data_IF_179301396939
#
_entry.id   IF_179301396939
#
_cell.length_a   1.000
_cell.length_b   1.000
_cell.length_c   1.000
_cell.angle_alpha   90.00
_cell.angle_beta   90.00
_cell.angle_gamma   90.00
#
_symmetry.space_group_name_H-M   'P 1'
#
loop_
_entity.id
_entity.type
_entity.pdbx_description
1 polymer ?
#
# COMPACT_ATOMS: atom_id res chain seq x y z
N UNK A 1 -12.91 11.41 -41.10
CA UNK A 1 -12.52 10.14 -40.47
C UNK A 1 -12.05 10.77 -39.19
N UNK A 2 -12.89 10.11 -38.07
CA UNK A 2 -12.74 10.77 -36.40
C UNK A 2 -11.32 10.73 -36.24
N UNK A 3 -10.99 11.74 -35.49
CA UNK A 3 -9.57 11.83 -34.62
C UNK A 3 -9.61 11.07 -33.58
N UNK A 4 -8.62 10.17 -33.75
CA UNK A 4 -8.57 9.40 -32.58
C UNK A 4 -7.19 9.83 -31.38
N UNK A 5 -7.36 9.93 -30.10
CA UNK A 5 -6.10 10.49 -29.22
C UNK A 5 -6.77 9.36 -28.24
N UNK A 6 -5.26 8.84 -27.45
CA UNK A 6 -4.94 7.64 -26.57
C UNK A 6 -5.69 8.31 -25.28
N UNK A 7 -6.96 7.35 -24.51
CA UNK A 7 -7.61 7.23 -23.28
C UNK A 7 -6.66 8.11 -22.53
N UNK A 8 -5.54 8.00 -21.99
CA UNK A 8 -5.04 8.54 -20.85
C UNK A 8 -4.71 10.18 -21.19
N UNK A 9 -4.10 10.60 -22.53
CA UNK A 9 -4.57 11.79 -23.33
C UNK A 9 -5.55 12.91 -23.01
N UNK A 10 -6.84 11.65 -23.65
CA UNK A 10 -8.28 12.43 -23.91
C UNK A 10 -8.24 12.71 -22.60
N UNK A 11 -8.27 12.13 -21.31
CA UNK A 11 -8.65 11.93 -19.67
C UNK A 11 -8.22 13.57 -19.62
N UNK A 12 -6.63 13.89 -19.94
CA UNK A 12 -6.17 15.35 -19.22
C UNK A 12 -7.03 16.25 -19.93
N UNK A 13 -6.74 16.08 -21.32
CA UNK A 13 -7.39 17.33 -22.21
C UNK A 13 -8.85 17.72 -21.81
N UNK A 14 -9.66 17.15 -21.42
CA UNK A 14 -10.85 17.03 -21.11
C UNK A 14 -11.36 17.49 -19.51
N UNK A 15 -9.96 17.77 -19.07
CA UNK A 15 -9.95 18.00 -17.03
C UNK A 15 -10.99 17.35 -16.49
N UNK A 16 -10.98 15.65 -16.99
CA UNK A 16 -11.85 14.44 -16.50
C UNK A 16 -10.65 14.26 -15.56
N UNK A 17 -9.13 14.41 -16.00
CA UNK A 17 -7.98 14.20 -14.71
C UNK A 17 -7.02 15.01 -14.59
N UNK A 18 -5.89 15.54 -14.06
CA UNK A 18 -5.27 16.78 -14.11
C UNK A 18 -3.68 16.26 -14.57
N UNK A 19 -3.38 14.87 -14.35
CA UNK A 19 -2.27 14.42 -15.23
C UNK A 19 -2.27 12.96 -15.42
N UNK A 20 -1.24 12.75 -16.46
CA UNK A 20 -1.19 11.77 -17.08
C UNK A 20 -1.23 10.46 -16.56
N UNK A 21 -0.39 10.62 -15.47
CA UNK A 21 -0.17 9.55 -14.45
C UNK A 21 -1.03 9.42 -14.07
N UNK A 22 -1.96 10.01 -13.07
CA UNK A 22 -3.78 9.82 -12.21
C UNK A 22 -4.24 9.12 -13.70
N UNK A 23 -4.27 9.52 -14.81
CA UNK A 23 -5.45 9.17 -15.90
C UNK A 23 -5.35 7.69 -15.95
N UNK A 24 -4.41 7.39 -15.90
CA UNK A 24 -3.19 6.03 -16.34
C UNK A 24 -3.77 4.95 -14.90
N UNK A 25 -3.82 5.53 -14.09
CA UNK A 25 -4.33 4.63 -12.50
C UNK A 25 -5.56 4.74 -12.51
N UNK A 26 -6.36 5.81 -12.97
CA UNK A 26 -7.59 5.90 -12.80
C UNK A 26 -8.40 4.92 -14.09
N UNK A 27 -7.77 4.64 -15.55
CA UNK A 27 -8.14 3.64 -16.05
C UNK A 27 -8.13 2.53 -15.87
N UNK A 28 -6.72 2.19 -15.60
CA UNK A 28 -6.43 0.83 -14.84
C UNK A 28 -6.89 0.40 -13.90
N UNK A 29 -7.92 1.37 -12.95
CA UNK A 29 -8.55 0.82 -11.80
C UNK A 29 -10.39 0.12 -12.05
N UNK A 30 -10.33 0.81 -13.52
CA UNK A 30 -11.59 0.38 -14.32
C UNK A 30 -12.99 1.37 -13.85
N UNK A 31 -12.48 3.00 -13.49
CA UNK A 31 -13.27 3.93 -13.50
C UNK A 31 -13.66 4.40 -14.31
N UNK A 32 -12.76 4.60 -15.51
CA UNK A 32 -13.30 5.03 -17.15
C UNK A 32 -14.02 4.01 -17.50
N UNK A 33 -15.08 4.49 -18.58
CA UNK A 33 -16.39 3.92 -19.42
C UNK A 33 -16.01 4.81 -20.29
N UNK A 34 -16.17 4.47 -21.85
CA UNK A 34 -16.18 4.75 -22.99
C UNK A 34 -17.35 4.42 -23.80
N UNK A 35 -18.07 5.08 -23.82
CA UNK A 35 -19.58 4.74 -24.74
C UNK A 35 -20.56 3.37 -23.78
N UNK A 36 -20.62 3.59 -22.66
CA UNK A 36 -20.68 2.63 -21.69
C UNK A 36 -19.87 1.41 -21.62
N UNK A 37 -18.67 1.06 -21.93
CA UNK A 37 -18.36 0.29 -21.97
C UNK A 37 -16.73 0.56 -20.65
N UNK A 38 -16.45 -0.35 -20.14
CA UNK A 38 -15.41 -0.37 -18.77
C UNK A 38 -13.88 -0.44 -19.93
N UNK A 39 -12.97 0.22 -19.36
CA UNK A 39 -12.04 0.41 -19.77
C UNK A 39 -11.02 0.20 -18.90
N UNK A 40 -9.88 -0.69 -18.94
CA UNK A 40 -8.68 -1.10 -18.87
C UNK A 40 -7.02 -0.60 -19.23
N UNK A 41 -7.01 -0.26 -20.34
CA UNK A 41 -6.20 0.07 -21.26
C UNK A 41 -5.88 1.49 -21.48
N UNK A 42 -4.72 2.16 -20.16
CA UNK A 42 -4.87 3.61 -20.57
C UNK A 42 -4.26 4.19 -22.17
N UNK A 43 -3.79 3.19 -23.12
CA UNK A 43 -2.90 3.41 -24.18
C UNK A 43 -4.09 2.98 -25.47
N UNK A 44 -5.15 3.13 -25.42
CA UNK A 44 -6.32 2.61 -26.25
C UNK A 44 -6.33 3.92 -27.01
N UNK A 45 -6.21 3.79 -28.53
CA UNK A 45 -6.85 5.17 -28.87
C UNK A 45 -8.14 5.20 -29.31
N UNK A 46 -9.16 5.98 -28.60
CA UNK A 46 -10.72 6.85 -28.95
C UNK A 46 -10.95 7.50 -29.77
N UNK A 47 -12.04 7.71 -30.51
CA UNK A 47 -12.38 8.80 -31.20
C UNK A 47 -12.52 9.93 -30.15
N UNK A 48 -12.39 11.13 -30.79
CA UNK A 48 -11.98 12.35 -29.67
C UNK A 48 -13.38 12.41 -29.28
N UNK A 49 -14.44 12.31 -30.20
CA UNK A 49 -15.94 12.43 -29.88
C UNK A 49 -16.96 11.28 -29.02
N UNK A 50 -16.11 10.49 -28.83
CA UNK A 50 -16.37 9.22 -27.84
C UNK A 50 -17.05 10.03 -26.09
N UNK A 51 -17.84 8.69 -26.10
CA UNK A 51 -19.10 9.71 -24.46
C UNK A 51 -17.58 9.12 -23.31
N UNK A 52 -16.93 9.70 -22.60
CA UNK A 52 -16.12 9.65 -21.70
C UNK A 52 -16.73 9.60 -20.46
N UNK A 53 -17.16 9.00 -19.32
CA UNK A 53 -17.44 9.09 -18.42
C UNK A 53 -16.19 8.07 -17.28
N UNK A 54 -16.06 9.15 -16.29
CA UNK A 54 -15.65 8.35 -14.52
C UNK A 54 -16.51 8.07 -13.98
N UNK A 55 -16.86 6.79 -13.67
CA UNK A 55 -18.17 5.90 -12.41
C UNK A 55 -16.80 5.83 -11.39
N UNK A 56 -17.77 6.38 -10.38
CA UNK A 56 -16.63 6.27 -8.94
C UNK A 56 -16.04 7.24 -8.46
N UNK A 57 -15.99 7.16 -6.97
CA UNK A 57 -15.22 8.20 -6.47
C UNK A 57 -14.04 8.25 -7.30
N UNK A 58 -13.25 9.74 -7.36
CA UNK A 58 -12.19 9.66 -8.11
C UNK A 58 -11.32 9.11 -6.77
N UNK A 59 -10.23 8.44 -6.82
CA UNK A 59 -9.24 8.37 -6.20
C UNK A 59 -8.92 8.86 -4.77
N UNK A 60 -9.43 8.22 -4.01
CA UNK A 60 -9.14 9.67 -2.39
C UNK A 60 -8.22 9.69 -2.08
N UNK A 61 -6.86 8.98 -2.72
CA UNK A 61 -5.44 9.06 -2.55
C UNK A 61 -4.92 8.83 -3.62
N UNK A 62 -3.45 9.46 -3.39
CA UNK A 62 -2.85 9.45 -5.24
C UNK A 62 -2.53 8.17 -5.55
N UNK A 63 -2.73 7.17 -5.30
CA UNK A 63 -3.22 6.02 -5.58
C UNK A 63 -4.04 4.35 -4.60
N UNK A 64 -4.16 3.74 -5.02
CA UNK A 64 -4.78 2.28 -4.25
C UNK A 64 -4.18 2.07 -3.47
N UNK A 65 -2.63 2.08 -3.07
CA UNK A 65 -2.42 2.01 -1.94
C UNK A 65 -2.90 2.94 -0.65
N UNK A 66 -3.62 3.77 -0.79
CA UNK A 66 -3.89 4.42 0.48
C UNK A 66 -4.98 3.90 1.66
N UNK A 67 -5.75 2.80 0.52
CA UNK A 67 -7.26 2.22 0.64
C UNK A 67 -6.41 0.99 1.81
N UNK A 68 -5.28 0.91 1.41
CA UNK A 68 -4.89 -0.45 2.55
C UNK A 68 -4.14 0.26 3.94
N UNK A 69 -3.78 1.31 3.66
CA UNK A 69 -3.23 1.87 5.13
C UNK A 69 -4.52 2.47 5.57
N UNK A 70 -5.93 2.86 4.94
CA UNK A 70 -6.82 3.47 5.34
C UNK A 70 -8.02 2.21 6.32
N UNK A 71 -8.01 0.94 5.73
CA UNK A 71 -8.35 -0.21 6.08
C UNK A 71 -7.79 -0.52 7.62
N UNK A 72 -6.06 -0.68 7.45
CA UNK A 72 -5.33 -0.82 8.74
C UNK A 72 -6.13 0.32 10.01
N UNK A 73 -5.93 1.81 9.19
CA UNK A 73 -6.50 2.75 10.23
C UNK A 73 -7.81 2.33 10.97
N UNK A 74 -8.91 1.64 10.53
CA UNK A 74 -10.40 1.64 10.43
C UNK A 74 -10.12 0.30 11.15
N UNK A 75 -9.64 -0.90 11.30
CA UNK A 75 -9.85 -1.89 11.81
C UNK A 75 -9.41 -2.51 12.74
N UNK A 76 -7.59 -1.07 13.34
CA UNK A 76 -7.01 -1.42 14.06
C UNK A 76 -7.26 0.28 14.89
N UNK A 77 -8.07 0.91 14.76
CA UNK A 77 -8.80 2.44 15.08
C UNK A 77 -7.45 3.34 15.67
N UNK A 78 -6.71 3.16 14.75
CA UNK A 78 -5.54 4.05 14.52
C UNK A 78 -5.90 5.49 14.28
N UNK A 79 -5.50 6.14 15.02
CA UNK A 79 -5.29 8.02 14.94
C UNK A 79 -4.02 8.45 14.73
N UNK A 80 -4.06 9.56 14.00
CA UNK A 80 -2.96 10.10 13.16
C UNK A 80 -2.58 11.60 13.30
N UNK A 81 -3.75 11.99 13.92
CA UNK A 81 -3.88 13.49 14.55
C UNK A 81 -2.41 14.10 15.40
N UNK A 82 -1.70 15.00 14.56
CA UNK A 82 -0.66 15.47 15.36
C UNK A 82 0.78 14.65 15.21
N UNK A 83 0.69 13.36 14.98
CA UNK A 83 1.58 12.61 14.79
C UNK A 83 2.99 13.49 14.02
N UNK A 84 4.00 12.76 13.96
CA UNK A 84 5.14 12.85 13.10
C UNK A 84 5.26 11.42 12.51
N UNK A 85 5.68 10.89 11.13
CA UNK A 85 5.19 9.71 10.46
C UNK A 85 6.43 9.24 9.50
N UNK A 86 6.74 7.54 9.36
CA UNK A 86 7.51 7.64 8.18
C UNK A 86 6.28 6.58 7.28
N UNK A 87 6.55 6.84 5.77
CA UNK A 87 6.03 5.82 4.89
C UNK A 87 7.36 5.28 3.98
N UNK A 88 7.60 4.06 4.86
CA UNK A 88 8.72 3.27 4.23
C UNK A 88 8.16 2.32 3.19
N UNK A 89 8.62 2.92 1.95
CA UNK A 89 8.03 2.35 0.77
C UNK A 89 6.91 3.01 0.00
N UNK A 90 7.44 3.97 0.27
CA UNK A 90 6.15 5.38 -0.26
C UNK A 90 5.87 5.15 -1.83
N UNK A 91 7.01 4.97 -2.54
CA UNK A 91 6.20 4.97 -4.16
C UNK A 91 6.07 6.09 -4.49
N UNK A 92 4.57 5.69 -4.72
CA UNK A 92 3.70 7.19 -5.38
C UNK A 92 2.92 7.83 -3.95
N UNK A 93 3.51 7.41 -2.86
CA UNK A 93 2.94 8.60 -1.86
C UNK A 93 0.98 7.84 -1.15
N UNK A 94 0.63 6.97 -1.80
CA UNK A 94 -0.50 6.55 -1.33
C UNK A 94 -0.65 6.55 0.14
N UNK A 95 0.06 6.00 0.71
CA UNK A 95 0.24 5.76 2.28
C UNK A 95 0.50 7.27 3.11
N UNK A 96 1.41 8.07 2.19
CA UNK A 96 1.62 9.70 2.75
C UNK A 96 0.70 10.16 2.49
N UNK A 97 0.12 10.17 1.17
CA UNK A 97 -1.44 11.04 1.36
C UNK A 97 -2.59 10.58 2.48
N UNK A 98 -2.82 9.30 3.02
CA UNK A 98 -3.81 8.63 3.33
C UNK A 98 -3.06 9.22 4.90
N UNK A 99 -1.53 9.50 5.52
CA UNK A 99 -1.23 9.73 6.79
C UNK A 99 -2.08 11.24 6.96
N UNK A 100 -1.45 12.15 5.75
CA UNK A 100 -1.94 13.55 5.76
C UNK A 100 -3.18 13.78 5.84
N UNK A 101 -4.33 13.62 5.84
CA UNK A 101 -5.43 13.50 5.05
C UNK A 101 -6.15 13.38 7.01
N UNK A 102 -5.61 12.08 7.52
CA UNK A 102 -5.48 11.91 8.77
C UNK A 102 -4.91 12.85 9.89
N UNK A 103 -4.44 13.56 9.48
CA UNK A 103 -4.03 14.95 10.73
C UNK A 103 -2.92 14.60 11.02
N UNK A 104 -1.87 13.70 10.33
CA UNK A 104 -0.21 13.53 10.36
C UNK A 104 0.07 15.34 9.70
N UNK A 105 1.26 15.39 11.05
CA UNK A 105 2.07 16.59 10.91
C UNK A 105 2.98 16.96 10.32
N UNK A 106 3.76 15.24 9.94
CA UNK A 106 4.92 15.39 9.23
C UNK A 106 5.23 13.98 8.37
N UNK A 107 5.85 13.33 7.62
CA UNK A 107 5.48 12.30 7.17
C UNK A 107 6.95 12.28 5.81
N UNK A 108 7.92 11.82 6.89
CA UNK A 108 9.18 11.06 6.19
C UNK A 108 8.48 10.05 5.02
N UNK A 109 8.46 10.29 3.92
CA UNK A 109 8.65 9.58 2.69
C UNK A 109 9.64 9.03 2.13
N UNK A 110 10.19 7.69 2.80
CA UNK A 110 11.51 6.91 2.32
C UNK A 110 11.42 5.83 1.41
N UNK A 111 11.97 6.08 -0.18
CA UNK A 111 11.74 5.04 -1.05
C UNK A 111 13.04 4.89 -1.39
N UNK A 112 13.32 3.43 -2.21
CA UNK A 112 14.61 3.50 -2.64
C UNK A 112 14.74 3.86 -4.19
N UNK A 113 13.52 4.04 -4.84
CA UNK A 113 13.07 4.89 -6.05
C UNK A 113 13.69 6.12 -5.94
N UNK A 114 13.09 7.37 -7.26
CA UNK A 114 13.77 8.25 -7.71
C UNK A 114 12.31 8.95 -8.36
N UNK A 115 11.85 9.96 -8.33
CA UNK A 115 10.83 10.58 -8.60
C UNK A 115 9.62 10.23 -8.85
N UNK A 116 9.31 8.84 -8.06
CA UNK A 116 7.59 8.34 -7.84
C UNK A 116 6.93 9.02 -7.62
N UNK A 117 7.25 9.94 -6.01
CA UNK A 117 6.68 10.40 -4.88
C UNK A 117 5.55 11.55 -5.93
N UNK A 118 4.18 11.54 -5.94
CA UNK A 118 3.50 12.58 -6.61
C UNK A 118 3.66 13.96 -6.16
N UNK A 119 3.44 14.57 -7.32
CA UNK A 119 4.18 16.17 -7.04
C UNK A 119 3.25 16.58 -6.31
N UNK A 120 1.77 16.48 -5.65
CA UNK A 120 1.49 17.27 -4.81
C UNK A 120 1.84 16.74 -3.52
N UNK A 121 2.38 15.76 -3.23
CA UNK A 121 3.28 15.38 -2.20
C UNK A 121 4.55 15.80 -1.57
N UNK A 122 5.18 16.17 -2.33
CA UNK A 122 6.70 15.96 -2.57
C UNK A 122 6.34 18.02 -2.56
N UNK A 123 5.55 18.67 -2.65
CA UNK A 123 5.44 20.25 -2.65
C UNK A 123 4.81 20.24 -1.36
N UNK A 124 4.30 19.68 -0.73
CA UNK A 124 3.61 19.48 1.29
C UNK A 124 4.83 19.58 1.58
N UNK A 125 4.59 21.22 2.43
CA UNK A 125 5.89 21.40 3.55
C UNK A 125 5.88 20.16 4.90
N UNK A 126 4.64 19.39 4.97
CA UNK A 126 4.63 18.50 5.74
C UNK A 126 5.01 17.11 5.73
N UNK A 127 5.72 16.70 4.18
CA UNK A 127 6.14 15.87 3.44
C UNK A 127 7.59 15.99 3.06
N UNK A 128 8.53 15.19 3.80
CA UNK A 128 10.42 15.21 3.73
C UNK A 128 10.65 14.06 3.09
N UNK A 129 10.74 14.20 1.38
CA UNK A 129 11.14 13.30 0.66
C UNK A 129 12.51 12.44 0.85
N UNK A 130 12.39 11.24 1.09
CA UNK A 130 13.69 10.85 1.35
C UNK A 130 13.71 9.65 0.72
N UNK A 131 13.90 10.00 -1.21
CA UNK A 131 14.38 9.19 -2.17
C UNK A 131 15.52 8.61 -2.14
N UNK A 132 16.07 7.50 -3.12
CA UNK A 132 17.18 6.96 -2.99
C UNK A 132 17.80 6.65 -1.38
N UNK A 133 16.66 5.89 -0.83
CA UNK A 133 17.00 5.73 0.83
C UNK A 133 16.61 4.39 0.65
N UNK A 134 17.65 3.57 1.08
CA UNK A 134 17.45 2.22 1.79
C UNK A 134 17.17 1.96 3.58
N UNK A 135 15.94 1.87 3.32
CA UNK A 135 15.16 1.43 4.64
C UNK A 135 15.52 0.87 5.59
N UNK A 136 16.48 -0.28 5.32
CA UNK A 136 17.27 -1.47 6.26
C UNK A 136 18.22 -0.45 7.23
N UNK A 137 18.96 0.81 6.54
CA UNK A 137 19.94 1.62 7.61
C UNK A 137 19.51 2.66 8.32
N UNK A 138 18.02 2.67 7.84
CA UNK A 138 17.79 4.17 8.40
C UNK A 138 18.07 4.08 10.22
N UNK A 139 18.66 5.23 10.04
CA UNK A 139 18.72 5.76 11.98
C UNK A 139 18.44 7.39 12.23
N UNK A 140 18.31 7.82 13.32
CA UNK A 140 18.21 9.23 13.71
C UNK A 140 18.73 10.16 13.26
N UNK A 141 20.52 9.72 12.49
CA UNK A 141 20.97 10.91 11.70
C UNK A 141 19.82 11.12 10.49
N UNK A 142 19.48 10.20 9.29
CA UNK A 142 18.32 10.60 8.92
C UNK A 142 17.01 11.00 9.26
N UNK A 143 16.91 10.28 10.23
CA UNK A 143 15.35 11.08 10.85
C UNK A 143 15.31 11.47 12.41
N UNK A 144 15.40 12.18 12.03
CA UNK A 144 15.85 12.60 13.96
C UNK A 144 14.79 13.11 14.80
N UNK A 145 13.54 13.50 14.05
CA UNK A 145 12.12 13.61 15.02
C UNK A 145 11.78 11.66 15.61
N UNK A 146 11.27 12.00 16.73
CA UNK A 146 10.81 10.33 17.41
C UNK A 146 9.45 10.33 16.70
N UNK A 147 9.55 9.18 15.57
CA UNK A 147 8.32 9.21 15.28
C UNK A 147 7.09 8.13 16.16
N UNK A 148 6.19 8.55 15.97
CA UNK A 148 4.43 8.09 16.49
C UNK A 148 4.31 7.16 15.44
N UNK A 149 4.20 7.22 14.31
CA UNK A 149 4.09 5.86 13.32
C UNK A 149 4.58 6.01 12.70
N UNK A 150 5.26 4.50 11.89
CA UNK A 150 4.85 4.14 10.81
C UNK A 150 4.62 3.45 9.95
N UNK A 151 4.29 3.65 8.54
CA UNK A 151 4.01 2.39 7.59
C UNK A 151 4.59 2.09 6.49
N UNK A 152 4.68 0.34 6.23
CA UNK A 152 5.71 -0.35 5.91
C UNK A 152 5.16 -1.20 4.68
N UNK A 153 5.31 -0.33 3.25
CA UNK A 153 4.58 -1.03 1.48
C UNK A 153 5.79 -1.24 0.85
N UNK A 154 6.75 -1.98 1.96
CA UNK A 154 7.99 -2.50 0.55
C UNK A 154 7.98 -3.79 -0.17
N UNK A 155 8.69 -3.95 -1.11
CA UNK A 155 8.73 -4.89 -2.24
C UNK A 155 10.07 -5.50 -2.47
N UNK A 156 10.18 -6.34 -2.82
CA UNK A 156 11.32 -7.95 -2.77
C UNK A 156 11.78 -7.60 -1.55
N UNK A 157 11.65 -7.28 -0.63
CA UNK A 157 12.43 -7.99 0.64
C UNK A 157 11.79 -8.11 1.72
N UNK A 158 12.15 -8.90 2.80
CA UNK A 158 11.69 -9.51 3.90
C UNK A 158 11.37 -8.69 4.85
N UNK A 159 10.28 -8.23 5.41
CA UNK A 159 10.23 -7.28 7.02
C UNK A 159 10.82 -7.86 8.20
N UNK A 160 11.49 -8.94 7.88
CA UNK A 160 12.89 -9.34 8.93
C UNK A 160 14.11 -7.99 8.69
N UNK A 161 14.09 -7.77 7.74
CA UNK A 161 15.13 -7.31 7.35
C UNK A 161 15.04 -5.31 7.58
N UNK A 162 13.53 -4.92 7.64
CA UNK A 162 13.49 -3.70 7.75
C UNK A 162 12.76 -3.12 9.22
N UNK A 163 12.10 -4.23 9.90
CA UNK A 163 11.59 -3.64 11.30
C UNK A 163 12.66 -3.20 12.07
N UNK A 164 14.29 -3.90 12.22
CA UNK A 164 14.84 -3.61 13.17
C UNK A 164 15.27 -1.69 12.82
N UNK A 165 15.10 -1.55 11.62
CA UNK A 165 15.76 -0.41 11.11
C UNK A 165 14.43 0.77 11.85
N UNK A 166 13.22 0.51 11.31
CA UNK A 166 12.09 1.16 11.83
C UNK A 166 12.26 1.10 13.62
N UNK A 167 12.30 0.08 13.93
CA UNK A 167 12.45 0.23 15.69
C UNK A 167 13.37 1.33 16.02
N UNK A 168 14.16 1.44 15.43
CA UNK A 168 15.92 2.70 15.99
C UNK A 168 15.22 3.88 15.41
N UNK A 169 14.20 4.15 15.09
CA UNK A 169 13.90 5.76 14.64
C UNK A 169 12.13 6.12 15.20
N UNK A 170 11.74 4.60 15.78
CA UNK A 170 10.47 4.63 16.29
C UNK A 170 10.35 5.47 17.77
N UNK A 171 9.76 6.08 18.45
CA UNK A 171 9.26 6.13 19.69
C UNK A 171 9.56 4.66 20.54
N UNK A 172 9.56 4.82 21.67
CA UNK A 172 9.00 3.97 22.64
C UNK A 172 7.45 4.34 22.72
N UNK A 173 6.24 2.62 22.52
CA UNK A 173 4.86 2.68 22.40
C UNK A 173 4.25 3.76 21.08
N UNK A 174 5.69 3.51 20.34
CA UNK A 174 5.07 4.34 18.83
C UNK A 174 4.51 2.70 18.15
N UNK A 175 3.60 3.33 17.03
CA UNK A 175 3.22 2.06 16.25
C UNK A 175 3.70 2.08 14.74
N UNK A 176 3.68 0.65 14.59
CA UNK A 176 3.83 0.03 12.81
C UNK A 176 2.50 -0.08 12.19
N UNK A 177 1.93 -0.02 11.29
CA UNK A 177 0.87 -0.68 9.90
C UNK A 177 2.16 -1.06 8.88
N UNK A 178 2.04 -2.66 8.83
CA UNK A 178 2.53 -3.26 8.04
C UNK A 178 2.47 -4.15 6.68
N UNK A 179 2.52 -4.29 5.54
CA UNK A 179 1.91 -4.91 4.78
C UNK A 179 2.91 -6.43 4.91
N UNK A 180 2.41 -7.42 5.14
CA UNK A 180 3.31 -8.49 4.92
C UNK A 180 2.85 -9.49 3.98
N UNK A 181 3.66 -9.53 3.14
CA UNK A 181 3.61 -10.15 1.84
C UNK A 181 3.73 -11.13 1.24
N UNK A 182 3.42 -12.40 1.09
CA UNK A 182 3.36 -13.72 1.16
C UNK A 182 4.67 -14.15 -0.10
N UNK A 183 4.58 -13.29 -0.89
CA UNK A 183 5.49 -13.60 -2.16
C UNK A 183 6.41 -12.96 -2.05
N UNK A 184 7.60 -12.34 -0.36
CA UNK A 184 8.23 -11.49 -0.19
C UNK A 184 9.07 -12.23 1.06
N UNK A 185 7.72 -13.25 1.33
CA UNK A 185 8.31 -13.76 2.95
C UNK A 185 8.81 -15.32 3.20
N UNK A 186 8.12 -16.12 2.50
CA UNK A 186 7.69 -17.33 1.77
C UNK A 186 8.65 -17.57 1.60
N UNK A 187 10.25 -17.57 0.82
CA UNK A 187 11.05 -17.99 -0.31
C UNK A 187 10.42 -18.68 -1.49
N UNK A 188 11.82 -18.31 -2.00
CA UNK A 188 11.51 -18.54 -3.74
C UNK A 188 10.50 -19.50 -3.84
N UNK A 189 11.14 -21.15 -3.29
CA UNK A 189 10.64 -22.49 -3.63
C UNK A 189 8.95 -22.51 -3.47
N UNK A 190 8.59 -21.61 -2.89
CA UNK A 190 6.49 -21.67 -2.50
C UNK A 190 5.98 -20.33 -3.18
N UNK A 191 7.08 -19.45 -4.28
CA UNK A 191 6.65 -18.69 -5.16
C UNK A 191 6.33 -19.48 -6.37
N UNK A 192 4.59 -19.51 -6.69
CA UNK A 192 4.38 -19.63 -8.38
C UNK A 192 5.38 -18.93 -9.39
N UNK A 193 4.66 -19.56 -10.35
CA UNK A 193 5.41 -19.08 -11.87
C UNK A 193 5.06 -17.66 -11.88
N UNK A 194 3.48 -16.81 -11.99
CA UNK A 194 3.85 -15.72 -11.81
C UNK A 194 3.77 -14.81 -10.53
N UNK A 195 4.96 -15.33 -9.99
CA UNK A 195 5.43 -14.43 -8.43
C UNK A 195 3.79 -14.36 -7.65
N UNK A 196 3.09 -15.38 -7.40
CA UNK A 196 1.99 -15.94 -6.58
C UNK A 196 2.02 -17.00 -5.76
N UNK A 197 1.57 -16.42 -4.20
CA UNK A 197 1.53 -17.54 -3.40
C UNK A 197 0.02 -18.02 -3.58
N UNK A 198 -0.47 -18.88 -3.42
CA UNK A 198 -1.63 -19.29 -3.65
C UNK A 198 -2.05 -20.83 -2.73
N UNK A 199 -1.40 -21.22 -1.63
CA UNK A 199 -1.21 -22.35 -0.67
C UNK A 199 -1.87 -21.76 0.47
N UNK A 200 -2.78 -22.29 1.14
CA UNK A 200 -3.02 -21.30 2.13
C UNK A 200 -2.20 -21.79 3.37
N UNK A 201 -1.27 -22.74 3.51
CA UNK A 201 -0.53 -22.98 4.41
C UNK A 201 0.54 -22.24 4.05
N UNK A 202 1.23 -21.93 3.20
CA UNK A 202 2.39 -20.86 3.01
C UNK A 202 2.13 -19.67 3.46
N UNK A 203 0.78 -19.33 3.63
CA UNK A 203 0.19 -18.31 3.97
C UNK A 203 0.38 -18.36 5.48
N UNK A 204 -0.18 -19.39 6.15
CA UNK A 204 -0.02 -19.46 7.74
C UNK A 204 1.52 -19.31 7.86
N UNK A 205 2.46 -20.08 6.98
CA UNK A 205 3.65 -20.43 7.36
C UNK A 205 4.25 -18.78 7.98
N UNK A 206 3.83 -17.69 6.37
CA UNK A 206 4.32 -16.42 6.38
C UNK A 206 3.94 -15.57 7.71
N UNK A 207 2.64 -15.82 8.47
CA UNK A 207 2.32 -14.82 9.33
C UNK A 207 2.38 -15.58 10.59
N UNK A 208 2.74 -17.03 10.70
CA UNK A 208 3.55 -17.20 11.76
C UNK A 208 4.96 -16.76 12.11
N UNK A 209 5.75 -16.63 11.11
CA UNK A 209 7.23 -16.08 10.85
C UNK A 209 7.48 -15.01 11.15
N UNK A 210 6.36 -13.95 10.64
CA UNK A 210 6.04 -12.89 10.80
C UNK A 210 6.18 -12.25 12.61
N UNK A 211 5.28 -13.16 12.90
CA UNK A 211 4.99 -13.29 14.65
C UNK A 211 6.43 -13.05 15.76
N UNK A 212 7.26 -13.84 15.01
CA UNK A 212 8.68 -14.17 15.47
C UNK A 212 9.75 -13.11 15.10
N UNK A 213 9.70 -12.34 13.86
CA UNK A 213 10.29 -11.28 13.36
C UNK A 213 9.85 -10.33 13.85
N UNK A 214 8.63 -10.09 14.40
CA UNK A 214 8.62 -8.78 15.00
C UNK A 214 8.78 -8.87 16.70
N UNK A 215 9.08 -9.83 17.08
CA UNK A 215 9.18 -10.01 18.26
C UNK A 215 10.66 -9.74 18.62
N UNK A 216 11.76 -10.51 17.41
CA UNK A 216 13.26 -10.40 17.65
C UNK A 216 13.75 -8.96 17.30
N UNK A 217 12.40 -8.11 16.97
CA UNK A 217 12.99 -6.89 16.03
C UNK A 217 12.22 -6.53 17.60
N UNK A 218 11.93 -6.21 18.57
CA UNK A 218 11.62 -5.54 19.60
C UNK A 218 10.35 -4.97 19.16
N UNK A 219 9.58 -5.60 19.23
CA UNK A 219 7.45 -5.06 18.54
C UNK A 219 7.02 -6.07 19.27
N UNK A 220 5.93 -5.53 19.48
CA UNK A 220 4.61 -6.43 20.14
C UNK A 220 3.76 -6.16 18.99
N UNK A 221 3.12 -7.51 18.77
CA UNK A 221 2.08 -7.77 17.21
C UNK A 221 0.93 -7.35 18.18
N UNK A 222 0.56 -5.99 18.14
CA UNK A 222 -1.22 -6.22 18.84
C UNK A 222 -2.07 -6.40 18.05
N UNK A 223 -2.41 -6.49 16.35
CA UNK A 223 -3.77 -7.37 15.68
C UNK A 223 -3.19 -7.44 13.83
N UNK A 224 -3.51 -8.47 13.59
CA UNK A 224 -3.21 -9.01 12.29
C UNK A 224 -4.97 -9.38 11.31
N UNK A 225 -4.51 -8.26 10.35
CA UNK A 225 -5.99 -8.04 9.32
C UNK A 225 -5.71 -8.73 7.56
N UNK A 226 -6.61 -8.51 7.20
CA UNK A 226 -6.03 -8.87 5.43
C UNK A 226 -6.36 -7.56 4.41
N UNK A 227 -5.63 -7.06 3.36
CA UNK A 227 -5.62 -6.22 2.73
C UNK A 227 -6.86 -6.28 2.03
N UNK A 228 -7.55 -4.91 1.91
CA UNK A 228 -8.97 -4.94 0.97
C UNK A 228 -8.77 -5.22 -0.46
N UNK A 229 -7.50 -5.00 -0.71
CA UNK A 229 -6.94 -5.25 -2.25
C UNK A 229 -5.97 -6.07 -1.98
N UNK A 230 -5.83 -6.95 -3.85
CA UNK A 230 -4.75 -7.69 -4.01
C UNK A 230 -3.56 -6.98 -4.37
N UNK A 231 -2.41 -7.75 -4.16
CA UNK A 231 -1.31 -6.85 -4.98
C UNK A 231 -1.72 -6.99 -6.48
N UNK A 232 -0.47 -6.15 -7.32
CA UNK A 232 -0.40 -6.35 -8.61
C UNK A 232 -0.86 -7.52 -9.45
N UNK A 233 0.23 -8.04 -8.86
CA UNK A 233 0.21 -9.19 -9.21
C UNK A 233 -1.29 -10.54 -8.58
N UNK A 234 -1.61 -10.21 -7.87
CA UNK A 234 -2.88 -10.89 -7.53
C UNK A 234 -2.54 -11.49 -6.29
N UNK A 235 -1.52 -11.76 -5.38
CA UNK A 235 -1.47 -11.89 -3.99
C UNK A 235 -2.38 -11.36 -3.20
N UNK A 236 -2.84 -11.97 -2.47
CA UNK A 236 -3.45 -11.84 -1.44
C UNK A 236 -2.47 -11.37 0.06
N UNK A 237 -2.48 -9.95 0.57
CA UNK A 237 -1.70 -9.48 1.47
C UNK A 237 -2.19 -9.43 2.68
N UNK A 238 -1.62 -9.26 3.97
CA UNK A 238 -2.20 -8.93 5.29
C UNK A 238 -1.27 -7.61 5.88
N UNK A 239 -1.87 -7.02 7.01
CA UNK A 239 -1.77 -6.35 7.38
C UNK A 239 -1.42 -6.77 8.70
N UNK A 240 -0.36 -6.06 9.57
CA UNK A 240 0.33 -6.23 10.50
C UNK A 240 -0.01 -5.12 11.76
N UNK A 241 -0.47 -4.95 13.05
CA UNK A 241 -0.37 -3.75 13.48
C UNK A 241 0.36 -4.12 15.26
N UNK A 242 1.33 -3.39 15.36
CA UNK A 242 2.88 -3.25 16.22
C UNK A 242 2.67 -2.63 17.18
N UNK A 243 3.07 -2.36 18.22
CA UNK A 243 3.85 -1.82 18.75
C UNK A 243 5.16 -2.12 19.35
N UNK A 244 6.00 -0.67 19.41
CA UNK A 244 7.54 -1.12 19.83
C UNK A 244 7.52 -0.58 21.23
N UNK A 245 8.19 -1.49 21.62
CA UNK A 245 8.44 -2.00 23.71
C UNK A 245 8.67 -3.07 23.72
N UNK A 246 8.40 -3.64 24.93
CA UNK A 246 8.71 -4.74 25.78
C UNK A 246 7.71 -5.50 25.02
N UNK A 247 7.78 -6.74 24.73
CA UNK A 247 7.24 -7.94 24.18
C UNK A 247 5.80 -8.38 25.27
N UNK A 248 5.27 -8.74 24.75
CA UNK A 248 3.88 -9.07 25.18
C UNK A 248 3.54 -10.00 23.95
N UNK A 249 3.06 -11.60 24.68
CA UNK A 249 2.61 -12.39 23.99
C UNK A 249 1.04 -12.33 24.03
N UNK A 250 0.76 -12.39 22.32
CA UNK A 250 -0.72 -12.42 21.97
C UNK A 250 -0.90 -13.64 21.45
N UNK A 251 -2.19 -14.13 21.51
CA UNK A 251 -2.95 -15.18 20.51
C UNK A 251 -3.68 -14.96 19.29
N UNK A 252 -3.09 -15.27 18.22
CA UNK A 252 -4.42 -14.75 17.38
C UNK A 252 -4.86 -16.49 16.21
N UNK A 253 -5.90 -16.68 15.75
CA UNK A 253 -6.14 -17.38 15.12
C UNK A 253 -5.98 -17.59 13.61
N UNK A 254 -4.54 -17.32 13.30
CA UNK A 254 -4.15 -17.16 11.91
C UNK A 254 -4.58 -18.21 10.85
N UNK A 255 -5.00 -19.38 11.16
CA UNK A 255 -5.53 -20.31 10.45
C UNK A 255 -7.12 -19.70 9.93
N UNK A 256 -8.02 -19.24 10.74
CA UNK A 256 -9.46 -18.57 10.41
C UNK A 256 -9.11 -17.35 9.86
N UNK A 257 -8.11 -16.26 10.14
CA UNK A 257 -7.90 -15.31 9.42
C UNK A 257 -7.31 -15.61 7.48
N UNK A 258 -6.31 -16.88 7.66
CA UNK A 258 -6.29 -17.17 5.91
C UNK A 258 -7.56 -17.49 5.35
N UNK A 259 -8.46 -18.73 5.87
CA UNK A 259 -9.46 -19.00 5.48
C UNK A 259 -10.32 -18.11 4.80
N UNK A 260 -10.33 -17.10 5.47
CA UNK A 260 -11.83 -15.45 5.83
C UNK A 260 -11.00 -15.16 4.17
N UNK A 261 -9.55 -14.57 4.36
CA UNK A 261 -8.92 -13.88 3.17
C UNK A 261 -9.00 -14.32 1.69
N UNK A 262 -8.73 -15.72 1.50
CA UNK A 262 -8.87 -16.37 0.90
C UNK A 262 -10.50 -16.49 0.44
N UNK A 263 -11.83 -16.79 1.09
CA UNK A 263 -13.03 -16.90 0.66
C UNK A 263 -13.41 -15.30 0.27
N UNK A 264 -13.04 -14.22 1.16
CA UNK A 264 -13.61 -12.73 0.54
C UNK A 264 -13.17 -12.20 -0.66
N UNK A 265 -11.22 -12.51 -1.15
CA UNK A 265 -10.93 -12.49 -2.27
C UNK A 265 -11.02 -13.38 -3.14
N UNK A 266 -11.15 -14.60 -3.34
CA UNK A 266 -11.25 -15.47 -4.37
C UNK A 266 -12.47 -15.05 -5.24
N UNK A 267 -13.92 -14.83 -4.26
CA UNK A 267 -15.16 -14.82 -4.78
C UNK A 267 -15.14 -13.65 -5.58
N UNK A 268 -14.05 -12.78 -5.94
CA UNK A 268 -14.07 -11.58 -6.90
C UNK A 268 -13.84 -11.89 -8.23
N UNK A 269 -13.77 -13.47 -8.55
CA UNK A 269 -13.50 -13.84 -10.06
C UNK A 269 -15.32 -13.78 -10.34
N UNK A 270 -16.15 -14.58 -10.23
CA UNK A 270 -17.44 -14.77 -10.73
C UNK A 270 -18.05 -14.20 -11.25
N UNK A 271 -17.98 -12.25 -10.28
CA UNK A 271 -19.00 -11.40 -10.96
C UNK A 271 -18.36 -11.09 -12.54
N UNK A 272 -17.40 -11.45 -13.22
CA UNK A 272 -16.92 -10.82 -14.43
C UNK A 272 -17.31 -11.56 -15.41
N UNK A 273 -18.31 -12.46 -15.87
CA UNK A 273 -18.83 -13.12 -16.60
C UNK A 273 -20.41 -13.41 -16.95
N UNK A 274 -21.06 -12.44 -17.40
CA UNK A 274 -22.41 -12.67 -18.17
C UNK A 274 -22.10 -11.24 -18.90
#
# INVERSE_FOLDING_TARGET
MSNKTRLDVLLVERGLEQTRQRAQAMIMSGLVFVDGQRMDKAGIAIPNDAQVEVRGNTLRYVSRGGLKLEKAMTTFGLRLNGCICADIGASTGGFTDCMLQNGATKVYAVDVGYGQLDWKLRSDERVVCMERTNARYLDRDQIPDELDFASIDVSFISLKLILPAVHRVLKEGGHVACLIKPQFEAGREKVGKKGVVRDPDVHLEVLENFLDHAKDSGFTVLDITFSPIRGPEGNIEYLGYLESGEWVEKTFDLRALVEQSHAALDHGKEGAGC
#
